data_IF_699720148664
#
_entry.id   IF_699720148664
#
_cell.length_a   1.000
_cell.length_b   1.000
_cell.length_c   1.000
_cell.angle_alpha   90.00
_cell.angle_beta   90.00
_cell.angle_gamma   90.00
#
_symmetry.space_group_name_H-M   'P 1'
#
loop_
_entity.id
_entity.type
_entity.pdbx_description
1 polymer ?
#
# COMPACT_ATOMS: atom_id res chain seq x y z
N UNK A 1 -24.98 8.64 13.27
CA UNK A 1 -24.60 8.09 11.70
C UNK A 1 -23.05 8.61 11.56
N UNK A 2 -22.93 9.77 11.30
CA UNK A 2 -21.18 10.11 11.20
C UNK A 2 -20.63 9.34 12.24
N UNK A 3 -20.88 9.14 13.78
CA UNK A 3 -19.87 8.58 14.81
C UNK A 3 -19.82 7.03 14.42
N UNK A 4 -20.95 6.32 14.20
CA UNK A 4 -20.44 4.86 13.78
C UNK A 4 -19.96 4.33 12.45
N UNK A 5 -19.79 5.61 11.14
CA UNK A 5 -18.99 5.42 9.94
C UNK A 5 -17.69 5.69 10.21
N UNK A 6 -17.41 6.92 11.31
CA UNK A 6 -16.00 6.64 11.98
C UNK A 6 -15.44 5.60 12.60
N UNK A 7 -16.40 5.18 13.51
CA UNK A 7 -15.86 4.20 14.58
C UNK A 7 -15.74 2.74 13.30
N UNK A 8 -16.37 2.39 12.53
CA UNK A 8 -16.50 1.50 11.42
C UNK A 8 -14.88 1.25 11.01
N UNK A 9 -14.60 3.13 9.97
CA UNK A 9 -13.64 3.26 9.26
C UNK A 9 -12.19 3.11 10.32
N UNK A 10 -12.31 3.61 11.79
CA UNK A 10 -10.64 2.97 12.16
C UNK A 10 -10.96 2.01 12.43
N UNK A 11 -11.68 0.62 12.83
CA UNK A 11 -11.33 -0.70 12.89
C UNK A 11 -11.07 -1.01 11.41
N UNK A 12 -11.57 -0.52 10.70
CA UNK A 12 -10.74 -1.35 9.30
C UNK A 12 -9.09 -0.52 9.21
N UNK A 13 -9.31 0.92 9.30
CA UNK A 13 -7.50 1.22 8.92
C UNK A 13 -7.18 1.12 9.77
N UNK A 14 -7.32 0.23 11.56
CA UNK A 14 -6.31 0.05 12.26
C UNK A 14 -5.65 -1.41 12.21
N UNK A 15 -6.70 -2.11 11.61
CA UNK A 15 -6.76 -3.97 10.93
C UNK A 15 -5.69 -3.98 9.78
N UNK A 16 -5.84 -2.48 8.86
CA UNK A 16 -4.88 -2.67 7.76
C UNK A 16 -3.64 -2.70 8.06
N UNK A 17 -3.24 -1.24 8.83
CA UNK A 17 -1.91 -0.85 9.35
C UNK A 17 -1.35 -1.87 9.71
N UNK A 18 -1.66 -2.83 10.86
CA UNK A 18 -1.28 -4.00 11.03
C UNK A 18 -0.86 -5.05 10.00
N UNK A 19 -1.71 -5.04 9.04
CA UNK A 19 -1.68 -6.45 7.97
C UNK A 19 -0.04 -6.02 6.93
N UNK A 20 -0.59 -4.48 6.86
CA UNK A 20 0.49 -3.99 5.51
C UNK A 20 1.90 -3.35 7.03
N UNK A 21 2.04 -3.29 8.17
CA UNK A 21 3.17 -2.94 8.86
C UNK A 21 4.54 -2.71 8.21
N UNK A 22 5.28 -3.77 7.22
CA UNK A 22 6.33 -3.88 6.57
C UNK A 22 5.94 -3.80 4.81
N UNK A 23 4.93 -3.24 4.65
CA UNK A 23 4.47 -3.00 3.20
C UNK A 23 5.74 -2.58 2.46
N UNK A 24 6.48 -1.54 2.77
CA UNK A 24 7.20 -0.80 2.09
C UNK A 24 8.97 -1.47 1.87
N UNK A 25 8.68 -2.68 2.43
CA UNK A 25 9.99 -2.73 2.13
C UNK A 25 9.63 -4.22 0.62
N UNK A 26 9.01 -3.91 0.57
CA UNK A 26 7.82 -4.95 -0.86
C UNK A 26 7.96 -4.33 -2.11
N UNK A 27 8.23 -2.50 -1.89
CA UNK A 27 7.75 -1.92 -3.10
C UNK A 27 8.89 -1.50 -4.00
N UNK A 28 8.87 -1.94 -5.13
CA UNK A 28 10.40 -2.28 -6.00
C UNK A 28 10.22 -0.49 -6.43
N UNK A 29 11.78 -0.24 -6.18
CA UNK A 29 11.75 1.28 -6.41
C UNK A 29 11.79 1.36 -7.81
N UNK A 30 11.08 2.63 -8.70
CA UNK A 30 11.78 2.59 -9.76
C UNK A 30 12.93 3.05 -10.22
N UNK A 31 13.18 2.56 -11.43
CA UNK A 31 14.66 2.83 -12.23
C UNK A 31 14.56 3.81 -12.84
N UNK A 32 13.83 4.56 -13.09
CA UNK A 32 13.82 5.93 -13.95
C UNK A 32 13.99 7.27 -13.43
N UNK A 33 14.52 8.15 -13.71
CA UNK A 33 15.20 9.41 -13.37
C UNK A 33 13.86 10.08 -13.30
N UNK A 34 12.71 10.11 -13.49
CA UNK A 34 11.56 10.94 -13.89
C UNK A 34 10.14 10.46 -13.24
N UNK A 35 9.37 11.10 -13.01
CA UNK A 35 7.97 10.57 -12.78
C UNK A 35 7.20 10.60 -14.28
N UNK A 36 7.08 10.83 -15.17
CA UNK A 36 6.72 10.87 -16.13
C UNK A 36 7.28 9.68 -17.25
N UNK A 37 8.51 9.16 -17.04
CA UNK A 37 8.94 8.41 -17.99
C UNK A 37 8.60 7.26 -17.02
N UNK A 38 8.02 6.62 -15.72
CA UNK A 38 7.74 5.77 -14.82
C UNK A 38 6.38 5.41 -15.32
N UNK A 39 5.13 6.66 -15.33
CA UNK A 39 3.94 6.40 -15.53
C UNK A 39 4.25 5.95 -16.71
N UNK A 40 4.60 6.22 -17.79
CA UNK A 40 4.86 5.99 -19.17
C UNK A 40 4.89 4.03 -19.38
N UNK A 41 5.62 3.92 -18.07
CA UNK A 41 5.77 1.83 -18.11
C UNK A 41 5.09 1.51 -17.11
N UNK A 42 4.18 2.02 -16.29
CA UNK A 42 4.07 1.38 -15.00
C UNK A 42 2.86 -0.01 -15.48
N UNK A 43 2.50 0.32 -16.32
CA UNK A 43 1.19 -0.68 -16.22
C UNK A 43 2.29 -2.08 -16.80
N UNK A 44 3.35 -2.11 -17.23
CA UNK A 44 4.62 -3.24 -17.49
C UNK A 44 5.24 -3.67 -16.11
N UNK A 45 5.47 -2.88 -15.35
CA UNK A 45 6.19 -2.99 -14.25
C UNK A 45 5.00 -3.71 -13.02
N UNK A 46 6.45 -4.68 -12.14
CA UNK A 46 6.31 -5.22 -10.86
C UNK A 46 6.40 -3.98 -9.98
N UNK A 47 5.58 -3.47 -9.51
CA UNK A 47 5.81 -2.30 -8.35
C UNK A 47 6.27 -3.01 -7.39
N UNK A 48 5.50 -4.09 -6.45
CA UNK A 48 5.51 -4.44 -5.60
C UNK A 48 5.98 -6.30 -5.53
N UNK A 49 6.66 -6.82 -4.41
CA UNK A 49 6.90 -8.09 -4.76
C UNK A 49 6.13 -8.85 -3.62
N UNK A 50 4.82 -9.43 -4.47
CA UNK A 50 3.95 -10.10 -3.85
C UNK A 50 4.50 -11.70 -3.67
N UNK A 51 5.17 -12.14 -3.64
CA UNK A 51 5.80 -13.77 -3.24
C UNK A 51 6.58 -13.33 -1.95
N UNK A 52 7.73 -12.26 -2.05
CA UNK A 52 8.34 -12.16 -0.74
C UNK A 52 7.02 -11.34 0.43
N UNK A 53 6.38 -10.71 -0.11
CA UNK A 53 5.42 -9.97 0.98
C UNK A 53 4.48 -11.10 1.26
N UNK A 54 4.15 -12.15 1.01
CA UNK A 54 3.21 -12.91 1.45
C UNK A 54 4.06 -14.46 2.35
N UNK A 55 5.00 -14.48 2.05
CA UNK A 55 5.73 -15.28 2.53
C UNK A 55 6.06 -14.92 4.04
N UNK A 56 6.13 -13.80 4.06
CA UNK A 56 6.55 -12.86 5.33
C UNK A 56 5.11 -12.77 6.61
N UNK A 57 3.82 -13.17 6.14
CA UNK A 57 2.71 -12.87 6.68
C UNK A 57 2.41 -14.04 7.18
N UNK A 58 1.64 -14.00 8.47
CA UNK A 58 0.88 -15.16 9.20
C UNK A 58 -0.20 -15.87 8.50
N UNK A 59 -0.03 -17.25 8.74
CA UNK A 59 -0.80 -18.35 7.93
C UNK A 59 -2.68 -17.19 7.82
N UNK A 60 -3.04 -16.92 8.66
CA UNK A 60 -4.63 -16.58 8.73
C UNK A 60 -4.73 -15.13 8.52
N UNK A 61 -3.92 -14.44 7.46
CA UNK A 61 -4.06 -13.20 6.81
C UNK A 61 -3.93 -13.64 5.68
N UNK A 62 -3.20 -14.90 4.69
CA UNK A 62 -3.28 -15.08 3.61
C UNK A 62 -4.20 -15.33 2.33
N UNK A 63 -5.39 -15.89 3.28
CA UNK A 63 -7.00 -15.83 2.02
C UNK A 63 -7.17 -14.54 1.73
N UNK A 64 -6.99 -13.36 2.94
CA UNK A 64 -7.20 -12.10 2.69
C UNK A 64 -6.22 -11.84 1.62
N UNK A 65 -5.29 -11.81 1.76
CA UNK A 65 -3.61 -10.60 1.41
C UNK A 65 -3.35 -11.48 -0.19
N UNK A 66 -3.39 -12.58 -0.16
CA UNK A 66 -3.18 -13.61 -1.24
C UNK A 66 -4.63 -12.76 -2.83
N UNK A 67 -5.90 -12.30 -1.87
CA UNK A 67 -6.55 -11.78 -2.90
C UNK A 67 -6.84 -10.26 -3.11
N UNK A 68 -6.64 -9.56 -2.25
CA UNK A 68 -6.44 -8.05 -1.74
C UNK A 68 -5.45 -7.42 -2.78
N UNK A 69 -4.32 -8.06 -2.78
CA UNK A 69 -3.07 -8.07 -3.51
C UNK A 69 -2.85 -7.53 -4.97
N UNK A 70 -4.44 -8.39 -5.18
CA UNK A 70 -4.58 -8.44 -6.53
C UNK A 70 -5.66 -7.40 -6.99
N UNK A 71 -5.91 -6.88 -6.48
CA UNK A 71 -6.91 -5.58 -6.64
C UNK A 71 -6.42 -4.34 -7.32
N UNK A 72 -7.11 -3.83 -8.10
CA UNK A 72 -6.79 -2.59 -8.30
C UNK A 72 -6.59 -1.35 -7.43
N UNK A 73 -7.25 -1.90 -6.60
CA UNK A 73 -7.29 -0.56 -5.71
C UNK A 73 -5.84 -0.89 -4.70
N UNK A 74 -5.24 -2.28 -4.68
CA UNK A 74 -3.88 -2.23 -4.02
C UNK A 74 -2.89 -1.51 -4.89
N UNK A 75 -2.94 -1.60 -6.29
CA UNK A 75 -1.92 -1.46 -7.34
C UNK A 75 -2.31 0.29 -6.99
N UNK A 76 -2.77 1.05 -7.09
CA UNK A 76 -3.19 2.32 -7.28
C UNK A 76 -2.55 2.67 -5.88
N UNK A 77 -2.45 2.38 -4.47
CA UNK A 77 -1.99 2.51 -3.60
C UNK A 77 -0.63 2.10 -3.34
N UNK A 78 -0.14 1.20 -3.89
CA UNK A 78 1.48 0.86 -4.07
C UNK A 78 1.90 2.33 -5.22
N UNK A 79 0.99 2.33 -6.71
CA UNK A 79 1.41 3.24 -7.12
C UNK A 79 1.59 5.01 -7.04
N UNK A 80 0.49 5.25 -5.45
CA UNK A 80 0.55 6.32 -5.31
C UNK A 80 1.65 6.22 -4.11
N UNK A 81 2.48 5.08 -3.60
CA UNK A 81 3.35 5.51 -3.15
C UNK A 81 4.87 5.32 -3.76
N UNK A 82 4.87 5.00 -4.68
CA UNK A 82 6.24 5.18 -5.58
C UNK A 82 6.14 6.50 -6.34
N UNK A 83 4.67 7.65 -6.62
CA UNK A 83 4.76 8.84 -7.09
C UNK A 83 5.03 9.72 -5.76
N UNK A 84 5.18 9.56 -4.76
CA UNK A 84 5.65 10.02 -3.57
C UNK A 84 7.07 10.26 -3.44
N UNK A 85 7.81 9.48 -4.08
CA UNK A 85 9.31 9.71 -4.30
C UNK A 85 9.64 11.25 -5.11
N UNK A 86 8.38 11.45 -6.23
CA UNK A 86 8.68 12.89 -6.45
C UNK A 86 8.02 14.01 -6.01
N UNK A 87 6.77 13.82 -6.35
CA UNK A 87 5.67 14.87 -5.56
C UNK A 87 5.16 14.80 -3.53
N UNK A 88 4.49 15.95 -3.41
CA UNK A 88 3.92 15.58 -2.56
C UNK A 88 2.81 14.83 -2.02
N UNK A 89 2.68 13.73 -1.22
CA UNK A 89 2.10 12.05 -0.83
C UNK A 89 0.79 12.78 -0.97
N UNK A 90 -0.30 12.06 -1.26
CA UNK A 90 -1.53 12.08 -0.86
C UNK A 90 -2.00 12.10 0.33
N UNK A 91 -2.87 12.88 1.38
CA UNK A 91 -2.91 13.39 2.37
C UNK A 91 -3.62 11.81 3.27
N UNK A 92 -4.20 10.99 2.24
CA UNK A 92 -4.97 9.99 2.75
C UNK A 92 -3.48 8.82 3.04
N UNK A 93 -2.64 8.65 1.97
CA UNK A 93 -1.22 8.15 2.05
C UNK A 93 -0.10 8.59 3.51
N UNK A 94 -0.27 9.78 3.58
CA UNK A 94 0.35 10.58 4.80
C UNK A 94 -0.26 10.08 5.82
N UNK A 95 -1.75 9.77 6.20
CA UNK A 95 -2.09 9.34 7.71
C UNK A 95 -2.43 8.09 7.52
N UNK A 96 -1.93 7.12 6.71
CA UNK A 96 -1.89 5.93 6.85
C UNK A 96 -0.26 5.76 7.46
N UNK A 97 0.63 6.06 6.76
CA UNK A 97 2.20 6.26 6.89
C UNK A 97 2.47 6.57 8.72
N UNK A 98 1.90 7.38 8.46
CA UNK A 98 1.52 8.45 10.01
C UNK A 98 1.08 7.47 11.14
N UNK A 99 0.19 6.72 10.77
CA UNK A 99 -0.54 5.62 12.29
C UNK A 99 0.32 4.17 12.03
N UNK A 100 0.86 4.06 10.86
CA UNK A 100 2.40 3.29 11.17
C UNK A 100 2.85 3.04 11.39
N UNK A 101 3.82 4.27 11.60
CA UNK A 101 4.99 4.61 12.41
C UNK A 101 4.07 4.31 13.87
N UNK A 102 3.26 4.26 14.98
CA UNK A 102 2.58 4.62 16.06
C UNK A 102 2.61 3.06 16.26
N UNK A 103 3.27 1.85 15.53
CA UNK A 103 2.66 0.72 15.61
C UNK A 103 3.76 0.33 16.26
#
# INVERSE_FOLDING_TARGET
MLKLNNAVREIFLSRFIHMFRSYESFVIQPNQHDMEQWLSTRETMQNFDKTSFLSDQPEPYLPFLSRFIETQMFATFIDNKIVSLWEDPDPYLKLFDARMRLL
#
